data_IF_138881905083
#
_entry.id   IF_138881905083
#
_cell.length_a   1.000
_cell.length_b   1.000
_cell.length_c   1.000
_cell.angle_alpha   90.00
_cell.angle_beta   90.00
_cell.angle_gamma   90.00
#
_symmetry.space_group_name_H-M   'P 1'
#
loop_
_entity.id
_entity.type
_entity.pdbx_description
1 polymer ?
#
# COMPACT_ATOMS: atom_id res chain seq x y z
N UNK A 1 20.35 29.85 30.71
CA UNK A 1 20.97 28.05 31.49
C UNK A 1 19.86 27.97 30.15
N UNK A 2 21.17 27.84 28.39
CA UNK A 2 20.31 27.34 27.47
C UNK A 2 20.57 25.69 27.82
N UNK A 3 19.40 25.06 27.58
CA UNK A 3 19.46 23.73 26.93
C UNK A 3 18.79 23.38 25.60
N UNK A 4 19.63 23.51 24.95
CA UNK A 4 19.12 23.35 23.21
C UNK A 4 19.46 21.21 23.69
N UNK A 5 18.39 20.79 23.06
CA UNK A 5 18.16 19.71 22.99
C UNK A 5 17.01 19.52 22.31
N UNK A 6 16.31 19.98 20.75
CA UNK A 6 17.12 19.48 19.37
C UNK A 6 16.41 18.00 19.46
N UNK A 7 15.19 17.72 18.75
CA UNK A 7 14.96 17.15 17.52
C UNK A 7 13.99 17.35 16.59
N UNK A 8 14.47 18.46 16.15
CA UNK A 8 13.92 18.79 15.01
C UNK A 8 13.96 17.38 13.72
N UNK A 9 12.44 17.42 13.51
CA UNK A 9 12.06 17.20 12.21
C UNK A 9 12.72 16.07 11.12
N UNK A 10 12.35 14.91 11.07
CA UNK A 10 12.74 13.67 10.24
C UNK A 10 11.99 13.13 9.48
N UNK A 11 11.20 13.92 9.14
CA UNK A 11 9.81 13.51 7.99
C UNK A 11 10.67 12.52 7.23
N UNK A 12 11.40 11.69 6.53
CA UNK A 12 11.50 11.11 4.92
C UNK A 12 10.18 10.46 4.72
N UNK A 13 9.76 11.37 3.97
CA UNK A 13 9.06 10.74 2.74
C UNK A 13 9.69 10.27 1.50
N UNK A 14 10.79 8.94 1.95
CA UNK A 14 10.93 8.37 1.16
C UNK A 14 9.73 7.76 0.26
N UNK A 15 9.32 8.61 -0.98
CA UNK A 15 8.52 7.94 -2.04
C UNK A 15 9.58 6.56 -2.22
N UNK A 16 9.30 5.77 -1.86
CA UNK A 16 9.80 4.25 -1.94
C UNK A 16 9.00 4.33 -3.43
N UNK A 17 9.47 4.11 -3.98
CA UNK A 17 8.40 3.70 -5.39
C UNK A 17 7.26 3.32 -6.28
N UNK A 18 5.97 4.47 -5.64
CA UNK A 18 5.14 4.65 -5.93
C UNK A 18 4.39 4.74 -7.04
N UNK A 19 3.47 4.27 -7.66
CA UNK A 19 3.24 4.92 -9.13
C UNK A 19 2.16 6.05 -8.65
N UNK A 20 2.74 6.85 -9.28
CA UNK A 20 2.06 8.70 -9.32
C UNK A 20 0.88 8.32 -9.19
N UNK A 21 0.72 9.04 -8.48
CA UNK A 21 -1.15 9.01 -7.82
C UNK A 21 -2.21 9.61 -9.27
N UNK A 22 -2.05 10.75 -10.04
CA UNK A 22 -2.38 11.23 -10.93
C UNK A 22 -2.26 9.58 -12.36
N UNK A 23 -1.37 9.38 -12.63
CA UNK A 23 -1.47 7.76 -13.14
C UNK A 23 -2.08 6.90 -12.54
N UNK A 24 -2.51 6.46 -11.29
CA UNK A 24 -3.35 5.68 -11.04
C UNK A 24 -4.97 5.81 -10.77
N UNK A 25 -5.10 7.07 -10.49
CA UNK A 25 -6.48 7.53 -11.03
C UNK A 25 -7.07 7.61 -12.23
N UNK A 26 -6.16 7.97 -13.29
CA UNK A 26 -6.02 7.53 -14.84
C UNK A 26 -6.43 5.73 -15.11
N UNK A 27 -6.03 5.11 -14.50
CA UNK A 27 -5.66 3.75 -14.90
C UNK A 27 -7.07 3.10 -13.95
N UNK A 28 -7.39 3.78 -12.99
CA UNK A 28 -8.99 3.13 -12.14
C UNK A 28 -10.26 3.78 -12.95
N UNK A 29 -10.05 5.23 -13.95
CA UNK A 29 -10.93 5.22 -14.82
C UNK A 29 -10.95 4.50 -15.79
N UNK A 30 -9.92 4.31 -16.62
CA UNK A 30 -9.87 2.80 -17.98
C UNK A 30 -10.18 1.91 -17.61
N UNK A 31 -9.47 1.33 -16.15
CA UNK A 31 -10.01 -0.57 -15.68
C UNK A 31 -11.78 -0.49 -15.76
N UNK A 32 -13.01 0.66 -15.40
CA UNK A 32 -13.97 0.63 -15.47
C UNK A 32 -14.54 0.01 -16.87
N UNK A 33 -14.19 0.54 -18.09
CA UNK A 33 -14.39 0.11 -19.33
C UNK A 33 -14.37 -1.18 -20.09
N UNK A 34 -13.19 -1.86 -19.60
CA UNK A 34 -13.15 -3.02 -20.35
C UNK A 34 -12.74 -4.37 -19.44
N UNK A 35 -13.39 -5.39 -19.58
CA UNK A 35 -12.84 -6.47 -19.35
C UNK A 35 -11.39 -6.94 -19.01
N UNK A 36 -11.21 -7.49 -17.90
CA UNK A 36 -9.93 -8.12 -17.77
C UNK A 36 -8.18 -7.21 -18.00
N UNK A 37 -8.18 -6.27 -17.77
CA UNK A 37 -6.70 -5.65 -17.39
C UNK A 37 -6.43 -6.03 -16.75
N UNK A 38 -5.04 -6.87 -16.45
CA UNK A 38 -4.57 -7.25 -15.35
C UNK A 38 -3.28 -5.55 -15.16
N UNK A 39 -4.09 -4.92 -14.29
CA UNK A 39 -2.96 -3.83 -13.98
C UNK A 39 -1.55 -4.07 -13.47
N UNK A 40 -1.49 -5.12 -13.11
CA UNK A 40 0.36 -5.49 -12.71
C UNK A 40 1.10 -5.77 -13.67
N UNK A 41 0.52 -6.44 -15.29
CA UNK A 41 1.38 -6.68 -15.91
C UNK A 41 1.50 -5.15 -16.74
N UNK A 42 0.10 -4.22 -16.85
CA UNK A 42 0.45 -3.00 -17.72
C UNK A 42 1.07 -1.72 -17.35
N UNK A 43 1.38 -1.61 -15.75
CA UNK A 43 1.67 -0.87 -15.03
C UNK A 43 3.45 -1.57 -14.51
N UNK A 44 4.07 -2.22 -14.86
CA UNK A 44 5.35 -3.02 -14.60
C UNK A 44 5.32 -2.99 -12.89
N UNK A 45 4.15 -2.66 -12.06
CA UNK A 45 3.69 -2.41 -10.93
C UNK A 45 4.56 -3.65 -9.87
N UNK A 46 4.88 -4.41 -10.35
CA UNK A 46 5.59 -5.51 -9.61
C UNK A 46 7.11 -5.15 -9.82
N UNK A 47 7.73 -4.73 -10.76
CA UNK A 47 9.09 -3.86 -10.83
C UNK A 47 8.73 -2.93 -9.80
N UNK A 48 8.31 -1.68 -9.97
CA UNK A 48 8.20 -0.59 -9.54
C UNK A 48 7.78 -0.11 -8.09
N UNK A 49 7.21 -1.43 -7.49
CA UNK A 49 6.72 -1.60 -6.47
C UNK A 49 7.60 -2.37 -5.60
N UNK A 50 7.77 -2.02 -4.09
CA UNK A 50 8.31 -2.57 -3.18
C UNK A 50 7.02 -3.85 -2.53
N UNK A 51 7.49 -4.94 -2.33
CA UNK A 51 6.63 -6.11 -1.86
C UNK A 51 6.32 -5.90 -0.80
N UNK A 52 4.93 -6.38 -0.17
CA UNK A 52 4.59 -5.88 1.46
C UNK A 52 4.29 -7.53 1.38
N UNK A 53 4.31 -8.02 2.82
CA UNK A 53 3.90 -9.52 3.07
C UNK A 53 3.68 -9.38 4.52
N UNK A 54 1.91 -10.02 4.48
CA UNK A 54 1.23 -10.28 5.71
C UNK A 54 1.89 -11.15 6.61
N UNK A 55 2.75 -10.45 7.75
CA UNK A 55 2.93 -11.44 9.18
C UNK A 55 2.22 -11.93 10.11
N UNK A 56 0.48 -11.75 9.82
CA UNK A 56 0.09 -11.93 11.03
C UNK A 56 -1.18 -13.11 10.22
N UNK A 57 -1.65 -13.78 11.38
CA UNK A 57 -2.36 -14.88 10.80
C UNK A 57 -3.90 -14.46 9.72
N UNK A 58 -4.08 -13.19 10.16
CA UNK A 58 -5.35 -12.48 9.26
C UNK A 58 -4.70 -10.79 9.29
N UNK A 59 -5.12 -9.91 8.40
CA UNK A 59 -4.72 -8.59 7.69
C UNK A 59 -6.44 -8.12 7.27
N UNK A 60 -6.75 -7.25 8.00
CA UNK A 60 -8.03 -6.70 7.07
C UNK A 60 -7.82 -5.10 6.36
N UNK A 61 -8.23 -5.19 5.54
CA UNK A 61 -7.96 -4.35 4.48
C UNK A 61 -9.73 -2.91 4.96
N UNK A 62 -8.77 -1.70 4.64
CA UNK A 62 -9.60 -0.65 5.27
C UNK A 62 -9.62 0.56 4.34
N UNK A 63 -10.93 1.02 4.44
CA UNK A 63 -11.22 2.20 3.10
C UNK A 63 -10.20 3.35 3.44
N UNK A 64 -9.80 3.59 4.62
CA UNK A 64 -9.25 5.01 4.78
C UNK A 64 -7.44 4.56 5.52
N UNK A 65 -6.38 5.77 5.89
CA UNK A 65 -5.60 5.76 6.50
C UNK A 65 -5.95 5.60 7.68
N UNK A 66 -6.83 5.83 8.44
CA UNK A 66 -7.54 6.05 10.04
C UNK A 66 -7.79 5.25 10.33
N UNK A 67 -7.50 3.89 9.41
CA UNK A 67 -8.53 2.06 9.92
C UNK A 67 -9.46 2.52 10.89
N UNK A 68 -10.14 3.28 10.64
CA UNK A 68 -11.86 3.53 10.94
C UNK A 68 -12.89 1.98 10.37
N UNK A 69 -12.72 2.56 9.13
CA UNK A 69 -13.64 1.56 8.41
C UNK A 69 -12.48 0.42 7.69
N UNK A 70 -13.52 -0.69 8.29
CA UNK A 70 -12.96 -2.04 7.72
C UNK A 70 -13.78 -2.42 6.99
N UNK A 71 -13.39 -3.00 5.38
CA UNK A 71 -14.03 -4.09 4.51
C UNK A 71 -13.91 -5.13 4.60
N UNK A 72 -15.14 -6.00 4.26
CA UNK A 72 -15.36 -7.50 3.98
C UNK A 72 -13.93 -8.36 3.47
N UNK A 73 -13.33 -7.60 3.35
CA UNK A 73 -11.82 -8.24 2.39
C UNK A 73 -10.76 -8.53 3.31
N UNK A 74 -9.96 -9.82 2.71
CA UNK A 74 -8.78 -9.29 4.19
C UNK A 74 -7.28 -10.51 3.59
N UNK A 75 -6.18 -10.47 3.95
CA UNK A 75 -5.03 -11.47 3.38
C UNK A 75 -4.44 -12.22 4.50
N UNK A 76 -3.81 -13.15 4.32
CA UNK A 76 -3.20 -14.05 5.51
C UNK A 76 -1.85 -14.18 5.55
N UNK A 77 -1.62 -14.42 6.59
CA UNK A 77 -0.08 -14.77 6.70
C UNK A 77 0.60 -15.03 5.85
N UNK A 78 1.76 -14.27 5.11
CA UNK A 78 2.95 -14.82 3.88
C UNK A 78 1.72 -14.37 2.89
N UNK A 79 0.62 -13.87 2.49
CA UNK A 79 0.15 -13.05 1.90
C UNK A 79 0.78 -12.37 1.03
N UNK A 80 1.28 -11.39 -0.10
CA UNK A 80 2.24 -10.94 -0.87
C UNK A 80 1.27 -9.42 -1.37
N UNK A 81 1.72 -8.75 -1.14
CA UNK A 81 1.00 -7.34 -1.79
C UNK A 81 2.01 -6.27 -2.35
N UNK A 82 1.73 -4.93 -2.97
CA UNK A 82 2.36 -4.00 -3.65
C UNK A 82 2.22 -3.21 -2.72
N UNK A 83 2.92 -2.47 -2.49
CA UNK A 83 2.92 -1.12 -1.63
C UNK A 83 2.69 0.05 -2.68
N UNK A 84 1.78 0.87 -1.86
CA UNK A 84 1.50 2.25 -3.09
C UNK A 84 1.57 3.51 -1.95
N UNK A 85 1.74 3.45 -1.03
CA UNK A 85 2.16 4.41 0.05
C UNK A 85 2.27 3.93 1.72
N UNK A 86 2.84 4.66 2.13
CA UNK A 86 3.44 4.76 3.77
C UNK A 86 2.49 5.59 4.68
N UNK A 87 2.25 5.28 5.23
CA UNK A 87 1.83 6.33 6.16
C UNK A 87 1.93 5.98 7.66
N UNK A 88 2.03 6.74 8.90
CA UNK A 88 2.03 6.74 10.71
C UNK A 88 2.22 5.09 11.25
N UNK A 89 0.70 4.56 11.01
CA UNK A 89 0.31 3.51 11.47
C UNK A 89 -0.92 2.60 10.84
N UNK A 90 -0.24 3.13 9.31
CA UNK A 90 -1.27 1.88 8.00
C UNK A 90 -0.16 2.00 6.98
N UNK A 91 -0.23 1.19 5.93
CA UNK A 91 0.27 1.03 4.48
C UNK A 91 -1.21 0.77 3.67
N UNK A 92 -0.91 1.51 2.46
CA UNK A 92 -2.10 1.47 1.26
C UNK A 92 -0.90 0.48 0.42
N UNK A 93 -1.86 -0.36 0.29
CA UNK A 93 -1.14 -1.85 -0.83
C UNK A 93 -2.29 -1.93 -2.34
N UNK A 94 -1.60 -2.40 -3.17
CA UNK A 94 -2.42 -3.45 -4.32
C UNK A 94 -2.19 -4.56 -4.14
N UNK A 95 -3.55 -5.40 -4.09
CA UNK A 95 -3.37 -6.72 -3.98
C UNK A 95 -4.13 -7.44 -5.34
N UNK A 96 -3.30 -8.45 -6.16
CA UNK A 96 -3.47 -9.03 -7.21
C UNK A 96 -4.42 -10.53 -6.84
N UNK A 97 -5.52 -10.25 -6.42
CA UNK A 97 -6.36 -11.37 -6.36
C UNK A 97 -7.45 -11.57 -7.49
N UNK A 98 -8.42 -12.37 -7.16
CA UNK A 98 -8.77 -12.38 -8.20
C UNK A 98 -9.73 -10.92 -8.68
N UNK A 99 -10.04 -10.40 -7.45
CA UNK A 99 -10.41 -8.72 -8.47
C UNK A 99 -8.83 -8.11 -7.74
N UNK A 100 -8.28 -6.75 -9.01
CA UNK A 100 -7.34 -6.33 -8.11
C UNK A 100 -8.35 -5.20 -7.41
N UNK A 101 -7.42 -5.30 -5.87
CA UNK A 101 -8.04 -4.00 -5.19
C UNK A 101 -6.83 -3.26 -4.38
N UNK A 102 -7.51 -2.23 -4.20
CA UNK A 102 -6.74 -1.69 -3.12
C UNK A 102 -6.84 -1.17 -1.84
N UNK A 103 -6.78 -0.57 -0.34
CA UNK A 103 -6.93 -0.73 0.45
C UNK A 103 -5.64 -0.37 1.56
N UNK A 104 -6.08 -0.28 2.82
CA UNK A 104 -5.22 0.35 4.11
C UNK A 104 -5.01 -0.71 4.75
N UNK A 105 -3.93 -1.27 5.24
CA UNK A 105 -3.47 -2.30 6.09
C UNK A 105 -2.97 -1.78 7.55
N UNK A 106 -2.69 -2.36 8.82
CA UNK A 106 -2.28 -2.02 9.78
C UNK A 106 -0.54 -2.48 9.42
N UNK A 107 0.23 -1.14 9.83
CA UNK A 107 1.77 -1.18 9.32
C UNK A 107 2.25 -1.96 9.92
N UNK A 108 1.95 -2.14 11.63
CA UNK A 108 1.99 -3.11 12.19
C UNK A 108 2.20 -4.79 12.18
N UNK A 109 0.71 -4.69 10.82
CA UNK A 109 0.78 -5.99 10.53
C UNK A 109 1.51 -6.97 9.72
N UNK A 110 2.41 -6.08 9.15
CA UNK A 110 3.19 -6.27 7.46
C UNK A 110 4.63 -6.25 7.74
N UNK A 111 5.54 -6.87 6.68
CA UNK A 111 7.05 -6.65 6.42
C UNK A 111 6.80 -6.22 5.30
N UNK A 112 8.26 -4.66 5.35
CA UNK A 112 8.16 -4.28 3.84
C UNK A 112 9.26 -4.79 3.05
N UNK A 113 9.13 -5.49 2.02
CA UNK A 113 10.44 -5.76 1.35
C UNK A 113 11.23 -4.93 0.75
N UNK A 114 12.56 -4.45 0.97
CA UNK A 114 13.39 -3.73 0.19
C UNK A 114 13.95 -4.88 -0.99
N UNK A 115 13.85 -4.30 -1.92
CA UNK A 115 14.71 -4.78 -2.99
C UNK A 115 16.14 -4.08 -3.04
#
# INVERSE_FOLDING_TARGET
MVNEDDESQQFSFVKRHSLPFTLFKVIKSISKSEEEINLIKEFDIAELSSKVVVNVPKSYFYEDENLEVKKRAFLIQNDKTYLEEINNNSVKVYFDGVKTTSGYLKKSEVIILQD
#
